data_IF_672783186980
#
_entry.id   IF_672783186980
#
_cell.length_a   1.000
_cell.length_b   1.000
_cell.length_c   1.000
_cell.angle_alpha   90.00
_cell.angle_beta   90.00
_cell.angle_gamma   90.00
#
_symmetry.space_group_name_H-M   'P 1'
#
loop_
_entity.id
_entity.type
_entity.pdbx_description
1 polymer ?
#
# COMPACT_ATOMS: atom_id res chain seq x y z
N UNK A 1 13.36 -6.36 18.60
CA UNK A 1 14.38 -5.44 17.98
C UNK A 1 14.18 -4.14 17.79
N UNK A 2 15.48 -3.41 17.48
CA UNK A 2 15.33 -2.50 17.18
C UNK A 2 15.06 -2.00 15.90
N UNK A 3 14.01 -1.20 15.55
CA UNK A 3 14.09 -1.46 14.24
C UNK A 3 13.60 -0.26 13.16
N UNK A 4 14.56 0.18 12.18
CA UNK A 4 14.31 1.76 11.70
C UNK A 4 13.82 1.03 10.22
N UNK A 5 12.44 2.26 10.34
CA UNK A 5 11.64 2.18 8.84
C UNK A 5 11.99 3.44 7.92
N UNK A 6 12.48 3.40 7.16
CA UNK A 6 13.55 4.13 6.33
C UNK A 6 12.33 4.99 5.00
N UNK A 7 12.01 6.20 5.25
CA UNK A 7 10.87 6.33 4.25
C UNK A 7 11.77 7.10 3.27
N UNK A 8 11.89 7.09 1.98
CA UNK A 8 11.80 8.52 0.95
C UNK A 8 10.87 9.58 0.87
N UNK A 9 10.12 9.20 1.57
CA UNK A 9 8.88 10.39 1.21
C UNK A 9 8.81 10.67 2.51
N UNK A 10 8.32 12.14 2.57
CA UNK A 10 8.61 12.73 3.93
C UNK A 10 6.99 12.31 4.49
N UNK A 11 7.45 12.27 6.23
CA UNK A 11 6.55 11.06 6.52
C UNK A 11 5.74 12.91 7.69
N UNK A 12 4.21 12.81 8.14
CA UNK A 12 3.60 11.88 7.82
C UNK A 12 2.78 12.30 6.14
N UNK A 13 3.28 12.74 5.33
CA UNK A 13 2.30 13.37 4.16
C UNK A 13 1.77 12.50 3.35
N UNK A 14 0.23 12.83 3.01
CA UNK A 14 -0.39 11.17 2.28
C UNK A 14 0.37 10.78 1.70
N UNK A 15 0.23 9.29 1.08
CA UNK A 15 0.94 8.37 0.05
C UNK A 15 0.56 7.02 0.29
N UNK A 16 0.25 6.27 -0.82
CA UNK A 16 0.40 4.95 -0.31
C UNK A 16 1.95 4.04 0.28
N UNK A 17 2.95 4.72 0.24
CA UNK A 17 4.17 4.25 0.94
C UNK A 17 4.06 4.77 2.43
N UNK A 18 3.39 5.91 2.48
CA UNK A 18 3.93 6.78 3.80
C UNK A 18 2.76 6.17 4.77
N UNK A 19 1.57 5.71 4.25
CA UNK A 19 0.80 5.19 4.86
C UNK A 19 1.18 3.35 5.14
N UNK A 20 1.55 2.64 4.92
CA UNK A 20 2.60 1.64 3.92
C UNK A 20 3.06 1.67 5.68
N UNK A 21 4.11 2.72 5.63
CA UNK A 21 5.34 2.53 6.78
C UNK A 21 4.07 2.77 8.13
N UNK A 22 3.40 3.55 7.74
CA UNK A 22 2.63 3.99 9.07
C UNK A 22 2.09 2.51 9.95
N UNK A 23 0.98 1.94 8.88
CA UNK A 23 0.25 0.85 9.69
C UNK A 23 1.65 -0.35 10.03
N UNK A 24 2.86 -0.29 9.50
CA UNK A 24 3.75 -1.21 9.38
C UNK A 24 4.60 -0.62 10.48
N UNK A 25 4.72 0.48 10.93
CA UNK A 25 5.21 1.39 12.55
C UNK A 25 4.71 0.78 13.62
N UNK A 26 3.09 0.89 13.33
CA UNK A 26 2.07 0.67 14.53
C UNK A 26 1.54 -0.74 14.72
N UNK A 27 1.90 -1.75 13.88
CA UNK A 27 1.90 -3.25 13.80
C UNK A 27 2.92 -4.03 14.32
N UNK A 28 4.41 -3.39 13.88
CA UNK A 28 5.65 -4.05 14.87
C UNK A 28 5.62 -3.43 16.28
N UNK A 29 4.91 -2.52 16.71
CA UNK A 29 5.27 -1.84 17.96
C UNK A 29 4.34 -2.83 18.72
N UNK A 30 3.13 -3.15 18.73
CA UNK A 30 2.43 -3.79 18.78
C UNK A 30 3.31 -5.66 18.92
N UNK A 31 4.05 -6.02 17.99
CA UNK A 31 4.98 -7.46 18.04
C UNK A 31 5.59 -7.01 19.33
N UNK A 32 5.98 -5.95 20.07
CA UNK A 32 7.11 -6.02 20.66
C UNK A 32 8.30 -5.13 20.04
N UNK A 33 8.58 -4.95 18.70
CA UNK A 33 9.69 -4.18 18.20
C UNK A 33 9.62 -2.70 18.91
N UNK A 34 11.01 -1.82 19.00
CA UNK A 34 11.22 -0.96 19.16
C UNK A 34 11.43 -0.39 17.68
N UNK A 35 10.59 0.62 17.48
CA UNK A 35 10.74 1.02 15.76
C UNK A 35 10.38 2.68 15.49
N UNK A 36 11.34 3.09 15.17
CA UNK A 36 11.84 4.61 14.53
C UNK A 36 11.24 4.63 12.70
N UNK A 37 10.78 5.41 12.90
CA UNK A 37 10.46 6.02 11.00
C UNK A 37 11.60 7.68 11.00
N UNK A 38 12.36 6.89 10.32
CA UNK A 38 13.66 7.60 9.04
C UNK A 38 12.87 8.67 7.96
N UNK A 39 12.99 9.81 8.07
CA UNK A 39 12.43 10.31 6.69
C UNK A 39 13.04 11.54 6.88
N UNK A 40 13.01 12.23 5.23
CA UNK A 40 13.34 13.89 5.42
C UNK A 40 12.66 14.81 6.41
N UNK A 41 13.22 15.59 6.65
CA UNK A 41 12.35 17.29 6.70
C UNK A 41 11.95 17.86 5.95
N UNK A 42 10.78 18.35 6.06
CA UNK A 42 10.05 19.36 5.74
C UNK A 42 9.56 20.71 5.98
N UNK A 43 10.40 21.69 5.39
CA UNK A 43 9.78 23.09 6.09
C UNK A 43 10.32 23.15 7.35
N UNK A 44 9.71 24.13 8.40
CA UNK A 44 10.21 24.22 9.94
C UNK A 44 9.76 22.85 10.92
N UNK A 45 9.92 21.85 10.47
CA UNK A 45 9.68 20.44 11.28
C UNK A 45 10.94 19.81 12.19
N UNK A 46 10.48 19.69 13.39
CA UNK A 46 11.59 19.59 14.44
C UNK A 46 12.26 18.48 13.79
N UNK A 47 13.55 18.80 14.33
CA UNK A 47 14.53 17.17 13.50
C UNK A 47 14.23 15.93 14.29
N UNK A 48 13.30 15.92 15.37
CA UNK A 48 12.95 14.53 15.52
C UNK A 48 11.74 14.65 16.99
N UNK A 49 10.46 13.76 16.75
CA UNK A 49 9.42 14.22 17.48
C UNK A 49 8.95 13.22 17.62
N UNK A 50 9.23 12.32 19.03
CA UNK A 50 8.59 10.87 19.14
C UNK A 50 9.50 9.99 18.79
N UNK A 51 9.25 9.16 18.58
CA UNK A 51 9.65 8.10 17.45
C UNK A 51 9.87 8.28 16.06
N UNK A 52 10.03 9.67 15.08
CA UNK A 52 10.03 10.09 14.25
C UNK A 52 11.37 11.33 14.12
N UNK A 53 12.82 10.37 12.84
CA UNK A 53 13.88 10.62 12.93
C UNK A 53 13.90 11.49 11.90
N UNK A 54 13.97 12.74 11.67
CA UNK A 54 14.08 13.86 10.73
C UNK A 54 15.59 14.20 10.21
N UNK A 55 16.26 13.86 9.22
CA UNK A 55 17.43 13.95 8.36
C UNK A 55 17.32 14.55 7.47
N UNK A 56 18.27 15.65 7.68
CA UNK A 56 18.31 16.67 6.46
C UNK A 56 17.37 18.20 6.13
N UNK A 57 17.51 18.71 5.93
CA UNK A 57 16.25 20.17 5.27
C UNK A 57 16.39 19.79 4.03
N UNK A 58 15.31 19.38 3.32
CA UNK A 58 14.92 18.76 1.75
C UNK A 58 13.98 20.40 1.32
N UNK A 59 14.45 20.08 -0.16
CA UNK A 59 13.72 20.53 -1.13
C UNK A 59 12.37 19.79 -2.09
N UNK A 60 11.41 19.61 -2.00
CA UNK A 60 10.50 18.57 -2.27
C UNK A 60 10.58 18.67 -4.36
N UNK A 61 10.91 17.87 -4.34
CA UNK A 61 10.78 17.44 -6.04
C UNK A 61 9.63 16.65 -6.38
N UNK A 62 9.04 16.65 -7.71
CA UNK A 62 7.99 15.72 -8.39
C UNK A 62 9.19 14.42 -8.42
N UNK A 63 8.48 13.35 -7.81
CA UNK A 63 9.53 11.83 -8.51
C UNK A 63 8.79 10.67 -8.67
N UNK A 64 8.27 10.41 -10.07
CA UNK A 64 7.71 9.12 -10.41
C UNK A 64 6.03 9.00 -9.57
N UNK A 65 5.51 10.95 -9.63
CA UNK A 65 4.33 10.93 -8.89
C UNK A 65 4.35 11.11 -7.86
N UNK A 66 4.95 10.88 -7.19
CA UNK A 66 4.67 11.40 -5.55
C UNK A 66 6.16 12.65 -5.43
N UNK A 67 5.79 13.33 -4.09
CA UNK A 67 7.16 14.16 -3.86
C UNK A 67 8.01 13.61 -3.18
N UNK A 68 9.29 13.32 -3.67
CA UNK A 68 10.42 13.03 -3.47
C UNK A 68 11.39 14.45 -2.74
N UNK A 69 12.10 14.16 -1.96
CA UNK A 69 12.90 15.56 -0.75
C UNK A 69 14.21 15.69 -1.27
N UNK A 70 14.75 16.15 -1.46
CA UNK A 70 16.58 16.38 -1.69
C UNK A 70 16.91 17.25 -1.02
N UNK A 71 18.07 16.55 -0.41
CA UNK A 71 19.02 17.40 0.68
C UNK A 71 20.13 17.41 0.28
N UNK A 72 20.64 18.36 -0.25
CA UNK A 72 22.13 19.01 -0.63
C UNK A 72 22.30 19.56 0.08
N UNK A 73 22.94 19.41 1.89
CA UNK A 73 23.68 19.51 2.83
C UNK A 73 25.36 18.66 2.67
N UNK A 74 26.46 19.60 2.90
CA UNK A 74 27.43 18.39 3.18
C UNK A 74 27.53 18.14 4.28
N UNK A 75 26.82 18.35 5.72
CA UNK A 75 26.60 17.75 6.60
C UNK A 75 25.83 16.89 6.76
N UNK A 76 25.01 16.54 5.66
CA UNK A 76 24.00 15.33 5.45
C UNK A 76 24.74 14.22 6.06
N UNK A 77 25.70 13.86 5.16
CA UNK A 77 26.54 12.48 5.81
C UNK A 77 26.73 12.01 6.93
N UNK A 78 27.36 13.16 7.86
CA UNK A 78 27.65 13.65 9.07
C UNK A 78 26.07 13.01 9.87
N UNK A 79 25.34 13.37 9.36
CA UNK A 79 24.19 13.95 10.19
C UNK A 79 23.69 11.77 10.21
N UNK A 80 23.35 11.59 8.61
CA UNK A 80 23.12 9.92 9.23
C UNK A 80 23.98 9.28 9.66
N UNK A 81 25.37 9.48 9.84
CA UNK A 81 26.53 8.46 10.38
C UNK A 81 25.98 8.53 12.24
N UNK A 82 25.64 10.21 12.51
CA UNK A 82 25.49 9.90 13.99
C UNK A 82 24.49 9.63 14.19
N UNK A 83 23.58 10.06 13.53
CA UNK A 83 22.65 9.17 13.90
C UNK A 83 22.55 7.50 13.84
N UNK A 84 23.02 7.13 13.00
CA UNK A 84 23.10 5.52 13.10
C UNK A 84 23.67 4.80 14.40
N UNK A 85 25.03 5.89 14.61
CA UNK A 85 25.80 5.26 15.54
C UNK A 85 24.91 5.57 16.68
N UNK A 86 24.01 6.86 17.33
CA UNK A 86 23.43 6.40 18.26
C UNK A 86 22.07 5.71 18.37
N UNK A 87 21.30 5.42 17.17
CA UNK A 87 20.36 4.33 17.49
C UNK A 87 20.52 3.49 17.66
N UNK A 88 21.83 2.49 16.54
CA UNK A 88 22.04 1.57 17.17
C UNK A 88 21.13 0.27 16.38
N UNK A 89 20.74 0.36 15.76
CA UNK A 89 19.39 -0.36 14.91
C UNK A 89 19.97 -1.40 14.48
N UNK A 90 18.86 -2.84 14.80
CA UNK A 90 18.97 -4.12 14.38
C UNK A 90 18.99 -4.50 13.20
N UNK A 91 17.92 -3.90 12.53
CA UNK A 91 17.58 -3.99 11.11
C UNK A 91 16.76 -2.69 10.72
N UNK A 92 16.97 -2.16 9.32
CA UNK A 92 16.88 -1.09 8.77
C UNK A 92 16.21 -1.90 7.61
N UNK A 93 14.61 -1.57 7.43
CA UNK A 93 13.72 -1.61 6.73
C UNK A 93 13.13 -0.79 5.61
N UNK A 94 14.07 -0.55 4.50
CA UNK A 94 13.83 0.82 3.74
C UNK A 94 12.38 0.25 2.64
N UNK A 95 12.23 1.54 2.28
CA UNK A 95 11.16 1.36 1.37
C UNK A 95 11.18 2.38 0.09
N UNK A 96 11.40 1.71 -0.98
CA UNK A 96 11.71 2.10 -2.04
C UNK A 96 13.13 2.86 -2.05
N UNK A 97 14.49 1.81 -1.67
CA UNK A 97 15.77 2.08 -1.24
C UNK A 97 16.63 2.97 -2.30
N UNK A 98 16.01 3.19 -3.38
CA UNK A 98 16.65 3.88 -4.62
C UNK A 98 16.18 5.02 -5.18
N UNK A 99 15.02 5.23 -4.33
CA UNK A 99 14.73 6.64 -4.67
C UNK A 99 15.94 7.73 -3.92
N UNK A 100 16.80 8.73 -4.66
CA UNK A 100 17.54 9.55 -4.18
C UNK A 100 17.91 10.21 -3.04
N UNK A 101 19.03 10.30 -2.59
CA UNK A 101 19.45 10.75 -1.27
C UNK A 101 19.39 10.61 -0.28
N UNK A 102 18.42 9.91 1.13
CA UNK A 102 18.32 9.85 1.89
C UNK A 102 18.55 8.51 2.47
N UNK A 103 17.59 7.49 1.35
CA UNK A 103 18.25 5.87 1.80
C UNK A 103 18.82 5.23 1.22
N UNK A 104 19.68 5.57 0.11
CA UNK A 104 20.92 5.43 -0.12
C UNK A 104 22.18 5.21 0.36
N UNK A 105 21.88 6.72 0.97
CA UNK A 105 23.02 7.07 2.06
C UNK A 105 22.90 6.46 3.08
N UNK A 106 21.51 6.36 3.78
CA UNK A 106 21.45 5.18 5.17
C UNK A 106 22.11 4.00 4.64
N UNK A 107 21.58 3.55 3.24
CA UNK A 107 22.24 1.91 3.38
C UNK A 107 23.36 1.65 3.42
N UNK A 108 24.30 3.07 2.56
CA UNK A 108 25.62 2.87 2.07
C UNK A 108 26.41 2.43 3.82
N UNK A 109 25.70 3.30 4.68
CA UNK A 109 26.59 4.02 6.07
C UNK A 109 26.25 2.72 7.16
N UNK A 110 25.22 2.08 6.40
CA UNK A 110 24.71 1.15 7.68
C UNK A 110 25.55 0.16 8.06
N UNK A 111 25.44 -0.64 9.07
CA UNK A 111 25.86 -1.87 9.74
C UNK A 111 24.97 -2.59 10.49
N UNK A 112 23.78 -2.63 10.01
CA UNK A 112 22.75 -3.03 10.51
C UNK A 112 22.09 -4.47 9.41
N UNK A 113 21.04 -5.08 9.55
CA UNK A 113 20.36 -5.91 8.85
C UNK A 113 19.70 -5.09 8.22
N UNK A 114 19.63 -5.17 6.52
CA UNK A 114 18.92 -4.27 5.74
C UNK A 114 18.39 -5.29 5.05
N UNK A 115 17.05 -4.88 4.99
CA UNK A 115 15.95 -5.26 3.88
C UNK A 115 15.21 -4.10 3.54
N UNK A 116 14.37 -4.49 2.51
CA UNK A 116 13.90 -3.24 1.41
C UNK A 116 12.37 -4.09 0.82
N UNK A 117 11.38 -3.22 0.86
CA UNK A 117 9.90 -3.22 -0.08
C UNK A 117 10.45 -2.04 -1.23
N UNK A 118 9.79 -2.80 -1.76
CA UNK A 118 9.49 -2.26 -3.39
C UNK A 118 7.72 -2.23 -3.68
N UNK A 119 7.55 -0.85 -4.25
CA UNK A 119 6.32 -0.51 -4.76
C UNK A 119 5.93 -0.20 -6.03
N UNK A 120 6.89 0.42 -6.39
CA UNK A 120 6.65 0.64 -7.90
C UNK A 120 6.56 -0.29 -8.70
N UNK A 121 5.65 0.01 -9.87
CA UNK A 121 5.36 -0.44 -10.61
C UNK A 121 5.39 0.09 -11.95
N UNK A 122 5.75 0.07 -13.24
CA UNK A 122 5.30 0.74 -14.75
C UNK A 122 6.21 -0.01 -15.95
N UNK A 123 6.11 0.80 -16.82
CA UNK A 123 6.54 0.59 -18.08
C UNK A 123 8.30 0.55 -18.02
N UNK A 124 9.01 0.52 -19.43
CA UNK A 124 10.44 0.81 -19.07
C UNK A 124 10.53 2.32 -18.40
N UNK A 125 11.52 2.44 -17.23
CA UNK A 125 11.83 3.60 -16.70
C UNK A 125 13.17 3.78 -16.60
N UNK A 126 13.90 4.97 -17.87
CA UNK A 126 14.97 5.77 -17.91
C UNK A 126 15.88 5.63 -16.28
N UNK A 127 15.10 6.29 -15.59
CA UNK A 127 15.17 7.06 -13.98
C UNK A 127 16.03 5.12 -13.67
N UNK A 128 15.14 4.08 -13.64
CA UNK A 128 15.76 2.43 -12.75
C UNK A 128 16.66 2.23 -13.71
N UNK A 129 16.86 2.20 -15.26
CA UNK A 129 17.70 1.57 -15.82
C UNK A 129 18.83 2.53 -15.32
N UNK A 130 19.46 4.12 -15.56
CA UNK A 130 20.22 4.53 -15.26
C UNK A 130 20.46 4.18 -13.99
N UNK A 131 19.28 4.17 -12.88
CA UNK A 131 19.56 3.87 -11.01
C UNK A 131 20.04 2.81 -11.14
N UNK A 132 20.01 1.39 -11.19
CA UNK A 132 20.46 0.16 -11.74
C UNK A 132 21.86 0.36 -11.66
N UNK A 133 22.74 0.98 -12.71
CA UNK A 133 24.22 0.92 -13.19
C UNK A 133 24.74 1.88 -11.56
N UNK A 134 24.26 2.68 -11.02
CA UNK A 134 25.15 3.45 -10.23
C UNK A 134 24.89 2.89 -8.85
N UNK A 135 23.69 2.35 -8.32
CA UNK A 135 23.09 1.57 -7.00
C UNK A 135 23.23 0.00 -7.32
N UNK A 136 24.30 -0.25 -7.89
CA UNK A 136 24.63 -1.55 -8.12
C UNK A 136 25.55 -2.13 -6.06
N UNK A 137 26.67 -1.32 -6.10
CA UNK A 137 26.70 -1.27 -4.86
C UNK A 137 25.74 -1.30 -3.60
N UNK A 138 25.04 -0.49 -3.48
CA UNK A 138 24.02 -0.64 -2.70
C UNK A 138 23.13 -1.68 -2.67
N UNK A 139 22.93 -2.07 -3.64
CA UNK A 139 21.61 -3.25 -4.02
C UNK A 139 22.15 -4.28 -3.66
N UNK A 140 23.92 -4.90 -3.56
CA UNK A 140 24.47 -5.82 -2.78
C UNK A 140 24.73 -5.87 -1.61
N UNK A 141 24.10 -4.84 -0.25
CA UNK A 141 24.07 -4.54 0.58
C UNK A 141 22.67 -4.71 1.22
N UNK A 142 21.70 -5.03 0.47
CA UNK A 142 20.57 -5.26 1.21
C UNK A 142 20.36 -6.93 1.43
N UNK A 143 20.43 -7.72 2.56
CA UNK A 143 20.50 -8.83 3.08
C UNK A 143 18.73 -9.87 2.60
N UNK A 144 17.35 -8.93 2.42
CA UNK A 144 15.72 -9.31 2.27
C UNK A 144 15.45 -8.20 1.28
N UNK A 145 14.34 -9.13 0.18
CA UNK A 145 13.99 -7.94 -0.72
C UNK A 145 12.25 -8.28 -0.68
N UNK A 146 11.49 -7.64 -0.15
CA UNK A 146 10.19 -7.73 -0.36
C UNK A 146 9.59 -6.74 -1.70
N UNK A 147 9.05 -7.75 -2.73
CA UNK A 147 7.88 -6.60 -3.43
C UNK A 147 6.59 -6.80 -3.23
N UNK A 148 5.55 -5.95 -3.12
CA UNK A 148 4.33 -5.95 -2.55
C UNK A 148 3.63 -6.25 -3.43
N UNK A 149 4.07 -7.05 -4.39
CA UNK A 149 2.87 -7.81 -5.66
C UNK A 149 3.92 -8.74 -6.44
N UNK A 150 3.22 -9.15 -7.75
CA UNK A 150 4.13 -10.21 -8.79
C UNK A 150 4.50 -8.63 -9.32
N UNK A 151 3.36 -8.21 -9.58
CA UNK A 151 3.61 -7.09 -11.09
C UNK A 151 4.89 -6.00 -10.41
N UNK A 152 5.13 -5.49 -9.10
CA UNK A 152 6.00 -5.26 -8.54
C UNK A 152 7.19 -6.08 -8.88
N UNK A 153 7.22 -6.83 -8.43
CA UNK A 153 8.43 -8.31 -8.49
C UNK A 153 8.94 -7.58 -10.14
N UNK A 154 8.14 -8.27 -10.88
CA UNK A 154 8.72 -8.27 -12.26
C UNK A 154 9.25 -6.85 -12.25
N UNK A 155 8.51 -5.83 -12.25
CA UNK A 155 8.99 -4.58 -12.79
C UNK A 155 10.63 -4.47 -12.11
N UNK A 156 10.80 -4.65 -11.07
CA UNK A 156 12.23 -4.65 -10.02
C UNK A 156 13.24 -5.35 -10.19
N UNK A 157 12.93 -6.32 -10.19
CA UNK A 157 13.49 -7.71 -11.32
C UNK A 157 14.02 -7.47 -12.08
N UNK A 158 14.16 -6.95 -13.22
CA UNK A 158 14.30 -5.98 -14.18
C UNK A 158 15.70 -5.64 -14.38
N UNK A 159 15.59 -4.52 -13.57
CA UNK A 159 16.83 -3.51 -13.01
C UNK A 159 17.77 -3.81 -12.10
N UNK A 160 17.36 -5.09 -10.91
CA UNK A 160 18.23 -5.55 -9.74
C UNK A 160 17.36 -6.83 -9.52
N UNK A 161 18.24 -7.92 -10.56
CA UNK A 161 17.92 -8.61 -10.42
C UNK A 161 18.47 -9.49 -9.07
N UNK A 162 17.33 -10.68 -8.28
CA UNK A 162 17.78 -11.29 -7.35
C UNK A 162 16.62 -12.05 -6.92
N UNK A 163 16.21 -12.33 -5.49
CA UNK A 163 15.45 -13.23 -4.72
C UNK A 163 14.75 -12.20 -4.26
N UNK A 164 12.91 -12.29 -4.35
CA UNK A 164 12.23 -11.37 -3.87
C UNK A 164 11.18 -12.52 -3.31
N UNK A 165 10.54 -11.95 -2.26
CA UNK A 165 9.45 -12.58 -1.40
C UNK A 165 8.62 -11.07 -2.04
N UNK A 166 7.59 -11.82 -2.23
CA UNK A 166 6.10 -10.66 -2.68
C UNK A 166 5.26 -11.38 -1.21
N UNK A 167 5.48 -9.93 -0.46
CA UNK A 167 4.49 -9.77 0.45
C UNK A 167 3.44 -8.49 0.25
N UNK A 168 2.38 -8.59 0.27
CA UNK A 168 0.82 -7.50 0.02
C UNK A 168 1.11 -6.46 0.59
N UNK A 169 0.83 -5.23 0.45
CA UNK A 169 0.43 -4.10 0.75
C UNK A 169 -1.15 -4.64 1.74
N UNK A 170 -1.28 -4.27 2.71
CA UNK A 170 -2.44 -4.14 3.94
C UNK A 170 -3.25 -3.01 3.34
N UNK A 171 -5.01 -3.66 4.20
CA UNK A 171 -5.97 -2.69 4.60
C UNK A 171 -6.23 -2.60 6.07
N UNK A 172 -6.55 -1.43 6.56
CA UNK A 172 -7.42 -1.30 7.56
C UNK A 172 -8.80 -1.63 8.14
N UNK A 173 -9.15 -3.43 7.99
CA UNK A 173 -10.26 -4.07 7.64
C UNK A 173 -11.16 -3.32 8.28
N UNK A 174 -11.08 -3.36 9.83
CA UNK A 174 -11.80 -3.08 10.92
C UNK A 174 -12.27 -1.49 10.95
N UNK A 175 -11.87 -0.54 10.10
CA UNK A 175 -11.91 0.80 9.92
C UNK A 175 -12.94 0.61 8.49
N UNK A 176 -12.83 0.33 7.72
CA UNK A 176 -13.85 -0.21 6.66
C UNK A 176 -15.12 -0.87 7.21
N UNK A 177 -14.89 -1.27 8.12
CA UNK A 177 -16.25 -2.40 8.61
C UNK A 177 -17.21 -1.96 9.36
N UNK A 178 -16.41 -0.69 10.23
CA UNK A 178 -17.25 -0.26 11.09
C UNK A 178 -17.83 1.22 10.83
N UNK A 179 -17.06 1.67 9.54
CA UNK A 179 -17.91 3.10 9.11
C UNK A 179 -19.24 2.75 8.59
N UNK A 180 -19.71 4.23 8.74
CA UNK A 180 -21.57 4.15 8.55
C UNK A 180 -21.58 4.67 7.52
N UNK A 181 -22.60 4.26 6.18
CA UNK A 181 -22.88 4.83 5.18
C UNK A 181 -23.24 6.53 5.24
N UNK A 182 -23.05 7.56 4.24
CA UNK A 182 -23.24 8.75 4.43
C UNK A 182 -24.40 8.85 4.32
N UNK A 183 -25.58 9.33 5.51
CA UNK A 183 -26.76 9.95 5.27
C UNK A 183 -27.43 10.14 3.87
N UNK A 184 -27.13 11.47 3.76
CA UNK A 184 -27.30 12.39 2.58
C UNK A 184 -27.32 11.34 0.84
N UNK A 185 -26.64 10.28 0.95
CA UNK A 185 -26.94 9.38 -0.20
C UNK A 185 -27.25 7.79 -0.03
N UNK A 186 -28.46 8.05 0.97
CA UNK A 186 -29.27 7.01 1.52
C UNK A 186 -30.54 7.11 1.05
N UNK A 187 -30.68 7.98 0.26
CA UNK A 187 -32.19 8.44 -0.32
C UNK A 187 -32.73 7.45 -1.55
N UNK A 188 -32.33 6.22 -1.44
CA UNK A 188 -32.61 5.29 -2.57
C UNK A 188 -32.49 4.69 -4.13
N UNK A 189 -30.89 6.07 -4.22
CA UNK A 189 -30.55 6.16 -5.70
C UNK A 189 -29.29 5.35 -5.30
N UNK A 190 -29.11 4.05 -6.12
CA UNK A 190 -27.80 3.55 -6.17
C UNK A 190 -27.28 4.42 -6.28
N UNK A 191 -25.45 4.05 -5.37
CA UNK A 191 -24.73 5.04 -5.97
C UNK A 191 -23.29 4.14 -6.19
N UNK A 192 -22.73 4.18 -7.34
CA UNK A 192 -21.60 4.37 -8.16
C UNK A 192 -20.17 5.04 -7.43
N UNK A 193 -19.25 4.17 -6.88
CA UNK A 193 -18.34 5.19 -6.19
C UNK A 193 -16.92 5.04 -7.41
N UNK A 194 -15.93 6.21 -7.42
CA UNK A 194 -15.05 6.10 -7.57
C UNK A 194 -13.94 6.96 -7.14
N UNK A 195 -12.73 6.25 -6.50
CA UNK A 195 -11.76 6.63 -5.41
C UNK A 195 -10.58 6.66 -6.23
N UNK A 196 -9.59 7.62 -6.24
CA UNK A 196 -8.51 8.06 -6.74
C UNK A 196 -7.63 9.45 -7.40
N UNK A 197 -6.58 9.06 -7.76
CA UNK A 197 -6.29 10.50 -8.39
C UNK A 197 -6.81 10.98 -9.78
N UNK A 198 -6.91 12.09 -10.26
CA UNK A 198 -7.16 12.11 -11.55
C UNK A 198 -6.54 12.39 -12.67
N UNK A 199 -5.68 11.36 -12.54
CA UNK A 199 -4.50 10.93 -13.73
C UNK A 199 -4.86 10.05 -14.38
N UNK A 200 -4.64 10.06 -16.11
CA UNK A 200 -5.04 9.10 -17.11
C UNK A 200 -4.98 7.89 -16.80
N UNK A 201 -3.65 7.39 -16.22
CA UNK A 201 -4.03 5.78 -16.04
C UNK A 201 -5.38 5.22 -14.95
N UNK A 202 -5.65 6.01 -14.04
CA UNK A 202 -6.96 5.62 -13.22
C UNK A 202 -7.90 5.60 -13.68
N UNK A 203 -7.98 6.09 -15.32
CA UNK A 203 -9.70 5.92 -16.15
C UNK A 203 -10.54 6.82 -15.51
N UNK A 204 -10.64 7.86 -15.37
CA UNK A 204 -11.71 8.78 -14.91
C UNK A 204 -12.83 8.86 -16.23
N UNK A 205 -11.53 9.38 -17.41
CA UNK A 205 -12.73 8.91 -18.11
C UNK A 205 -13.29 8.17 -18.71
N UNK A 206 -13.10 7.26 -18.91
CA UNK A 206 -13.50 6.00 -19.41
C UNK A 206 -15.07 5.55 -18.32
N UNK A 207 -14.23 5.94 -17.29
CA UNK A 207 -15.77 5.49 -16.43
C UNK A 207 -16.83 6.42 -16.77
N UNK A 208 -16.37 7.91 -16.86
CA UNK A 208 -17.32 9.14 -17.23
C UNK A 208 -18.01 8.74 -18.79
N UNK A 209 -17.72 8.16 -19.74
CA UNK A 209 -17.86 7.73 -21.21
C UNK A 209 -18.90 6.29 -20.34
N UNK A 210 -18.74 5.62 -19.50
CA UNK A 210 -19.41 4.31 -19.30
C UNK A 210 -20.76 4.82 -18.36
N UNK A 211 -20.61 5.49 -17.65
CA UNK A 211 -21.85 6.28 -16.90
C UNK A 211 -22.25 6.92 -18.01
N UNK A 212 -22.29 7.46 -18.56
CA UNK A 212 -23.18 8.08 -20.10
C UNK A 212 -23.94 6.99 -20.98
N UNK A 213 -23.06 5.55 -20.91
CA UNK A 213 -23.83 4.62 -21.68
C UNK A 213 -24.92 4.11 -20.55
N UNK A 214 -24.82 4.09 -19.49
CA UNK A 214 -25.44 4.03 -18.28
C UNK A 214 -26.94 4.54 -18.53
N UNK A 215 -26.79 5.58 -18.59
CA UNK A 215 -28.37 7.14 -18.21
C UNK A 215 -28.66 6.64 -19.62
N UNK A 216 -27.89 6.62 -20.33
CA UNK A 216 -28.73 6.35 -22.33
C UNK A 216 -29.69 5.03 -21.83
N UNK A 217 -29.14 3.82 -20.86
CA UNK A 217 -29.89 2.59 -21.10
C UNK A 217 -31.37 2.99 -20.12
N UNK A 218 -31.36 4.09 -19.37
CA UNK A 218 -32.82 4.90 -18.45
C UNK A 218 -31.79 4.02 -17.14
N UNK A 219 -30.97 3.56 -16.74
CA UNK A 219 -30.66 3.18 -15.39
C UNK A 219 -30.28 4.71 -14.58
N UNK A 220 -31.09 5.07 -13.87
CA UNK A 220 -31.34 6.20 -12.49
C UNK A 220 -30.30 5.33 -11.49
N UNK A 221 -28.95 6.13 -11.68
CA UNK A 221 -27.80 5.77 -10.61
C UNK A 221 -27.45 7.39 -10.19
N UNK A 222 -26.54 7.19 -9.31
CA UNK A 222 -25.40 8.24 -9.09
C UNK A 222 -24.43 7.97 -9.18
N UNK A 223 -23.19 8.90 -9.36
CA UNK A 223 -21.73 8.74 -9.75
C UNK A 223 -21.11 9.28 -9.00
N UNK A 224 -20.51 8.97 -7.67
CA UNK A 224 -19.43 9.92 -6.45
C UNK A 224 -18.26 9.67 -7.03
N UNK A 225 -17.33 10.43 -6.97
CA UNK A 225 -15.62 10.65 -7.55
C UNK A 225 -15.06 11.63 -6.96
N UNK A 226 -14.32 10.69 -5.87
CA UNK A 226 -13.56 11.19 -5.27
C UNK A 226 -12.16 11.20 -4.93
N UNK A 227 -11.78 12.45 -4.88
CA UNK A 227 -9.85 12.59 -5.37
C UNK A 227 -9.87 13.95 -6.74
N UNK A 228 -8.41 14.04 -6.14
CA UNK A 228 -7.96 15.78 -7.45
C UNK A 228 -7.49 14.73 -8.15
N UNK A 229 -6.76 15.72 -9.18
CA UNK A 229 -5.43 15.54 -10.02
C UNK A 229 -5.80 16.23 -11.14
N UNK A 230 -4.87 16.45 -12.41
CA UNK A 230 -4.68 17.06 -13.79
C UNK A 230 -5.76 16.63 -14.36
N UNK A 231 -6.82 15.66 -14.44
CA UNK A 231 -7.51 15.82 -15.10
C UNK A 231 -9.00 16.08 -14.97
N UNK A 232 -9.13 16.83 -13.48
CA UNK A 232 -9.94 17.43 -13.12
C UNK A 232 -10.99 17.82 -13.82
N UNK A 233 -10.21 19.12 -14.30
CA UNK A 233 -10.83 20.12 -15.40
C UNK A 233 -11.73 19.53 -16.44
N UNK A 234 -10.88 18.85 -17.05
CA UNK A 234 -11.20 18.10 -18.20
C UNK A 234 -12.49 17.36 -17.90
N UNK A 235 -12.32 16.34 -16.71
CA UNK A 235 -13.78 15.44 -15.98
C UNK A 235 -14.92 16.05 -16.07
N UNK A 236 -14.62 17.42 -15.58
CA UNK A 236 -15.97 18.47 -14.99
C UNK A 236 -16.57 19.06 -16.15
N UNK A 237 -15.40 19.04 -17.71
CA UNK A 237 -15.85 19.59 -18.63
C UNK A 237 -16.66 18.60 -19.38
N UNK A 238 -15.97 17.57 -19.57
CA UNK A 238 -16.65 16.35 -19.99
C UNK A 238 -18.13 16.01 -19.70
N UNK A 239 -18.67 16.08 -18.29
CA UNK A 239 -19.89 15.99 -17.65
C UNK A 239 -20.37 17.23 -18.19
N UNK A 240 -20.33 18.55 -17.97
CA UNK A 240 -21.29 19.75 -18.45
C UNK A 240 -21.60 19.66 -19.80
N UNK A 241 -20.30 19.37 -20.65
CA UNK A 241 -20.58 19.42 -22.07
C UNK A 241 -21.85 18.08 -22.25
N UNK A 242 -21.52 16.81 -21.52
CA UNK A 242 -22.61 15.97 -21.87
C UNK A 242 -23.83 15.69 -21.28
N UNK A 243 -23.63 16.96 -20.25
CA UNK A 243 -25.35 17.14 -19.73
C UNK A 243 -25.46 16.13 -18.67
N UNK A 244 -24.71 15.42 -18.22
CA UNK A 244 -24.40 14.25 -17.22
C UNK A 244 -24.86 14.15 -15.81
N UNK A 245 -26.66 14.12 -16.11
CA UNK A 245 -26.90 13.73 -14.31
C UNK A 245 -25.90 13.34 -13.46
N UNK A 246 -26.65 13.37 -11.87
CA UNK A 246 -25.88 12.49 -11.40
C UNK A 246 -24.69 12.09 -10.58
N UNK A 247 -23.65 13.11 -11.67
CA UNK A 247 -22.37 13.24 -11.32
C UNK A 247 -21.87 13.65 -10.30
N UNK A 248 -21.52 13.56 -9.18
CA UNK A 248 -20.48 14.32 -7.90
C UNK A 248 -19.45 14.68 -7.44
N UNK A 249 -18.58 15.51 -7.98
CA UNK A 249 -17.28 15.35 -7.72
C UNK A 249 -16.50 15.76 -6.13
N UNK A 250 -16.83 15.03 -5.26
CA UNK A 250 -16.47 14.81 -3.81
C UNK A 250 -15.09 15.75 -3.27
N UNK A 251 -14.56 15.58 -3.99
CA UNK A 251 -12.93 16.48 -3.66
C UNK A 251 -12.26 15.25 -2.80
N UNK A 252 -11.25 16.09 -2.20
CA UNK A 252 -10.25 15.23 -1.44
C UNK A 252 -11.06 14.66 -0.12
N UNK A 253 -11.07 13.70 0.89
CA UNK A 253 -11.55 13.84 1.84
C UNK A 253 -11.04 12.77 2.62
N UNK A 254 -11.14 12.58 4.40
CA UNK A 254 -10.19 12.10 5.15
C UNK A 254 -9.93 10.61 4.70
N UNK A 255 -9.55 10.20 5.62
CA UNK A 255 -9.47 8.39 5.43
C UNK A 255 -10.63 7.64 6.04
N UNK A 256 -11.25 8.45 7.20
CA UNK A 256 -12.83 8.15 7.97
C UNK A 256 -13.85 8.23 6.94
N UNK A 257 -13.77 9.50 5.83
CA UNK A 257 -14.78 9.79 5.17
C UNK A 257 -14.61 9.19 3.89
N UNK A 258 -13.62 8.70 3.66
CA UNK A 258 -13.27 7.54 2.20
C UNK A 258 -13.94 6.27 2.59
N UNK A 259 -13.82 5.99 3.76
CA UNK A 259 -14.51 3.90 4.73
C UNK A 259 -15.72 4.42 4.54
N UNK A 260 -16.56 6.14 4.74
CA UNK A 260 -18.17 6.27 4.63
C UNK A 260 -18.30 5.94 3.48
N UNK A 261 -17.96 6.79 2.80
CA UNK A 261 -17.90 6.28 0.86
C UNK A 261 -18.14 5.17 0.74
N UNK A 262 -17.13 4.39 0.87
CA UNK A 262 -17.02 2.66 -0.11
C UNK A 262 -18.19 2.24 0.70
N UNK A 263 -18.61 2.41 2.38
CA UNK A 263 -19.97 1.35 2.85
C UNK A 263 -21.33 2.24 2.20
N UNK A 264 -20.96 3.54 2.04
CA UNK A 264 -22.55 3.97 1.22
C UNK A 264 -22.39 3.80 -0.40
N UNK A 265 -21.21 3.19 -0.95
CA UNK A 265 -21.58 2.63 -2.45
C UNK A 265 -22.51 1.30 -2.54
N UNK A 266 -23.04 0.97 -3.59
CA UNK A 266 -23.37 -0.07 -4.15
C UNK A 266 -22.37 -0.79 -4.97
N UNK A 267 -21.74 -0.22 -5.31
CA UNK A 267 -20.78 -0.35 -6.52
C UNK A 267 -19.85 0.45 -6.54
N UNK A 268 -18.24 -0.37 -6.48
CA UNK A 268 -17.03 0.61 -6.76
C UNK A 268 -16.82 0.06 -7.98
N UNK A 269 -15.85 1.36 -9.00
CA UNK A 269 -15.15 1.07 -9.99
C UNK A 269 -13.98 1.64 -9.96
N UNK A 270 -12.96 0.56 -10.62
CA UNK A 270 -11.64 0.72 -10.71
C UNK A 270 -11.37 0.71 -11.97
N UNK A 271 -11.41 1.96 -12.65
CA UNK A 271 -10.97 1.55 -14.58
C UNK A 271 -9.70 1.53 -14.78
N UNK A 272 -9.10 1.37 -13.81
CA UNK A 272 -7.87 2.10 -14.42
C UNK A 272 -6.91 1.24 -15.99
N UNK A 273 -6.09 1.98 -16.94
CA UNK A 273 -5.31 1.74 -17.82
C UNK A 273 -4.48 0.59 -17.87
N UNK A 274 -3.79 0.87 -16.78
CA UNK A 274 -2.61 0.44 -16.30
C UNK A 274 -1.84 0.70 -15.50
N UNK A 275 -0.65 0.56 -14.88
CA UNK A 275 0.36 1.01 -14.15
C UNK A 275 -0.03 0.90 -12.61
N UNK A 276 -0.72 0.13 -12.73
CA UNK A 276 -0.99 0.45 -11.07
C UNK A 276 0.05 -1.40 -10.37
N UNK A 277 0.39 -0.92 -9.37
CA UNK A 277 1.44 -2.14 -8.50
C UNK A 277 0.42 -3.18 -8.18
N UNK A 278 -0.60 -2.81 -7.31
CA UNK A 278 -1.18 -3.37 -6.71
C UNK A 278 -2.62 -3.31 -6.54
N UNK A 279 -3.24 -2.12 -6.19
CA UNK A 279 -4.81 -2.38 -6.28
C UNK A 279 -5.54 -1.68 -4.61
N UNK A 280 -4.45 -1.15 -3.64
CA UNK A 280 -4.93 -0.68 -2.56
C UNK A 280 -6.64 -0.48 -2.23
N UNK A 281 -7.04 0.11 -3.41
CA UNK A 281 -8.30 0.67 -3.19
C UNK A 281 -9.34 -0.25 -3.65
N UNK A 282 -8.98 -1.45 -4.01
CA UNK A 282 -9.53 -2.82 -4.34
C UNK A 282 -9.82 -3.03 -2.40
N UNK A 283 -8.95 -4.00 -2.07
CA UNK A 283 -8.71 -3.83 -0.96
C UNK A 283 -9.50 -3.23 0.01
N UNK A 284 -9.64 -1.37 0.07
CA UNK A 284 -10.45 -0.86 0.61
C UNK A 284 -12.11 -0.88 0.20
N UNK A 285 -12.35 -1.36 -0.88
CA UNK A 285 -13.91 -1.65 -1.50
C UNK A 285 -14.23 -3.32 -0.82
N UNK A 286 -13.28 -3.72 -0.98
CA UNK A 286 -13.54 -5.49 0.01
C UNK A 286 -13.62 -5.12 1.35
N UNK A 287 -12.71 -4.77 1.94
CA UNK A 287 -12.93 -4.05 3.26
C UNK A 287 -14.34 -3.63 3.94
N UNK A 288 -14.36 -2.84 2.77
CA UNK A 288 -16.32 -2.55 3.07
C UNK A 288 -17.14 -3.03 2.79
N UNK A 289 -16.68 -4.47 2.18
CA UNK A 289 -18.20 -5.14 1.27
C UNK A 289 -18.99 -4.26 0.74
N UNK A 290 -17.76 -3.57 -0.70
CA UNK A 290 -19.03 -3.10 -1.82
C UNK A 290 -18.63 -3.96 -3.26
N UNK A 291 -19.31 -4.45 -3.69
CA UNK A 291 -19.20 -4.79 -5.01
C UNK A 291 -18.18 -4.35 -5.79
N UNK A 292 -17.51 -5.02 -6.58
CA UNK A 292 -16.21 -4.35 -7.42
C UNK A 292 -16.40 -4.54 -8.88
N UNK A 293 -16.36 -3.39 -9.77
CA UNK A 293 -16.09 -3.43 -11.23
C UNK A 293 -14.55 -3.04 -11.74
N UNK A 294 -13.60 -4.01 -12.15
CA UNK A 294 -12.68 -3.07 -12.08
C UNK A 294 -11.89 -3.52 -13.46
N UNK A 295 -11.02 -2.96 -14.35
CA UNK A 295 -10.14 -3.71 -15.42
C UNK A 295 -9.24 -4.63 -15.19
N UNK A 296 -9.25 -5.81 -15.82
CA UNK A 296 -8.27 -6.65 -16.13
C UNK A 296 -6.65 -6.08 -16.50
N UNK A 297 -6.31 -5.59 -15.36
CA UNK A 297 -4.73 -5.48 -15.79
C UNK A 297 -4.03 -6.29 -14.41
N UNK A 298 -2.66 -6.41 -14.73
CA UNK A 298 -1.86 -7.41 -14.22
C UNK A 298 -1.54 -7.29 -12.84
N UNK A 299 -1.79 -5.76 -12.35
CA UNK A 299 -1.80 -5.02 -10.91
C UNK A 299 -2.78 -5.71 -10.10
N UNK A 300 -3.86 -5.96 -10.70
CA UNK A 300 -5.57 -6.35 -9.84
C UNK A 300 -5.21 -7.84 -9.43
N UNK A 301 -4.36 -9.07 -10.41
CA UNK A 301 -4.63 -10.06 -10.19
C UNK A 301 -3.95 -10.75 -9.16
N UNK A 302 -3.51 -10.08 -8.26
CA UNK A 302 -3.08 -10.84 -6.77
C UNK A 302 -4.04 -10.35 -5.75
N UNK A 303 -5.19 -8.82 -5.75
CA UNK A 303 -6.16 -8.88 -5.02
C UNK A 303 -7.28 -9.56 -5.29
N UNK A 304 -7.66 -9.20 -6.92
CA UNK A 304 -9.40 -10.11 -7.00
C UNK A 304 -9.22 -11.32 -7.21
N UNK A 305 -10.15 -12.02 -7.72
CA UNK A 305 -10.42 -13.02 -8.79
C UNK A 305 -11.74 -12.86 -9.34
N UNK A 306 -11.46 -12.93 -10.78
CA UNK A 306 -12.58 -12.96 -11.49
C UNK A 306 -13.44 -13.36 -11.36
N UNK A 307 -14.93 -13.43 -11.33
CA UNK A 307 -16.41 -13.61 -11.18
C UNK A 307 -16.98 -13.58 -9.07
N UNK A 308 -15.46 -13.77 -8.50
CA UNK A 308 -15.82 -14.01 -7.10
C UNK A 308 -15.89 -12.65 -6.89
N UNK A 309 -14.39 -11.93 -6.40
CA UNK A 309 -14.37 -10.44 -5.56
C UNK A 309 -14.77 -9.74 -6.36
N UNK A 310 -14.68 -9.39 -7.74
CA UNK A 310 -15.07 -8.84 -8.53
C UNK A 310 -15.28 -9.11 -10.08
N UNK A 311 -16.32 -8.24 -10.72
CA UNK A 311 -16.27 -8.64 -12.71
C UNK A 311 -15.15 -7.60 -12.88
N UNK A 312 -14.47 -8.15 -13.94
CA UNK A 312 -13.08 -7.78 -14.59
C UNK A 312 -13.31 -7.99 -15.91
N UNK A 313 -13.19 -6.48 -16.56
CA UNK A 313 -13.46 -5.89 -17.81
C UNK A 313 -12.29 -5.56 -18.46
N UNK A 314 -12.01 -5.74 -20.21
CA UNK A 314 -10.98 -4.90 -20.58
C UNK A 314 -10.56 -3.50 -20.47
N UNK A 315 -9.97 -3.26 -20.18
CA UNK A 315 -9.22 -1.64 -19.95
C UNK A 315 -9.46 -0.90 -21.50
N UNK A 316 -9.47 0.59 -20.89
CA UNK A 316 -10.23 1.50 -21.74
C UNK A 316 -11.17 1.24 -23.00
N UNK A 317 -12.38 0.05 -22.35
CA UNK A 317 -13.49 -0.40 -22.77
C UNK A 317 -14.38 0.38 -22.21
N UNK A 318 -15.33 1.29 -22.09
CA UNK A 318 -16.56 2.05 -22.28
C UNK A 318 -18.13 0.91 -21.93
N UNK A 319 -18.25 0.04 -22.89
CA UNK A 319 -19.41 -0.63 -23.05
C UNK A 319 -18.94 -1.75 -22.41
N UNK A 320 -18.07 -2.73 -22.11
CA UNK A 320 -17.76 -3.45 -20.87
C UNK A 320 -18.25 -2.98 -19.54
N UNK A 321 -16.92 -2.12 -19.47
CA UNK A 321 -17.52 -1.25 -17.99
C UNK A 321 -18.77 -1.08 -17.60
N UNK A 322 -19.94 -0.07 -18.68
CA UNK A 322 -21.12 -0.16 -18.61
C UNK A 322 -22.03 -1.52 -18.41
N UNK A 323 -21.82 -2.80 -18.90
CA UNK A 323 -22.51 -3.69 -19.08
C UNK A 323 -22.47 -3.85 -17.69
N UNK A 324 -20.72 -4.39 -17.16
CA UNK A 324 -20.64 -5.10 -15.74
C UNK A 324 -21.48 -4.21 -14.52
N UNK A 325 -21.34 -2.90 -14.73
CA UNK A 325 -21.96 -1.87 -13.70
C UNK A 325 -23.45 -2.23 -13.73
N UNK A 326 -23.99 -2.26 -14.70
CA UNK A 326 -25.25 -2.51 -14.84
C UNK A 326 -26.04 -3.53 -14.43
N UNK A 327 -25.24 -4.89 -14.52
CA UNK A 327 -25.62 -6.63 -14.29
C UNK A 327 -25.39 -5.79 -12.76
N UNK A 328 -24.53 -4.97 -12.02
CA UNK A 328 -23.89 -5.38 -10.16
C UNK A 328 -25.49 -4.37 -9.89
N UNK A 329 -25.88 -3.63 -10.70
CA UNK A 329 -26.68 -2.39 -9.77
C UNK A 329 -28.37 -3.52 -10.16
N UNK A 330 -28.59 -4.53 -11.05
CA UNK A 330 -29.33 -4.78 -10.86
C UNK A 330 -29.93 -6.23 -10.30
N UNK A 331 -28.62 -6.65 -10.18
CA UNK A 331 -28.81 -8.32 -9.60
C UNK A 331 -28.33 -7.69 -8.32
N UNK A 332 -29.02 -8.09 -7.34
CA UNK A 332 -28.73 -7.68 -5.77
C UNK A 332 -28.45 -9.45 -5.37
N UNK A 333 -28.26 -9.91 -5.69
CA UNK A 333 -28.21 -10.99 -5.11
C UNK A 333 -26.43 -11.35 -5.22
N UNK A 334 -26.46 -11.41 -6.49
CA UNK A 334 -24.58 -11.21 -7.07
C UNK A 334 -23.88 -10.28 -6.48
N UNK A 335 -24.31 -9.29 -6.35
CA UNK A 335 -23.91 -7.70 -6.06
C UNK A 335 -23.54 -8.20 -4.22
N UNK A 336 -24.70 -9.06 -3.26
CA UNK A 336 -24.14 -9.38 -2.30
C UNK A 336 -23.27 -10.39 -2.08
N UNK A 337 -23.30 -11.60 -2.78
CA UNK A 337 -22.20 -12.35 -2.65
C UNK A 337 -20.62 -11.92 -3.30
N UNK A 338 -20.72 -11.49 -4.18
CA UNK A 338 -19.34 -10.69 -4.59
C UNK A 338 -19.20 -9.58 -2.89
N UNK A 339 -19.27 -8.73 -2.41
CA UNK A 339 -19.71 -8.08 -1.27
C UNK A 339 -18.89 -8.66 0.25
N UNK A 340 -19.54 -9.97 -0.20
CA UNK A 340 -19.45 -11.03 1.20
C UNK A 340 -18.21 -11.65 0.82
N UNK A 341 -17.68 -12.23 -0.28
CA UNK A 341 -16.69 -12.87 -1.16
C UNK A 341 -15.41 -12.17 -1.22
N UNK A 342 -15.72 -10.77 -0.97
CA UNK A 342 -14.46 -9.43 -1.13
C UNK A 342 -14.32 -9.45 0.55
N UNK A 343 -15.30 -9.23 1.23
CA UNK A 343 -15.08 -9.25 2.59
C UNK A 343 -14.15 -10.77 3.18
N UNK A 344 -14.71 -11.28 2.74
CA UNK A 344 -13.88 -12.62 3.68
C UNK A 344 -11.88 -12.34 3.30
N UNK A 345 -12.29 -12.25 1.54
CA UNK A 345 -10.77 -11.88 1.36
C UNK A 345 -9.85 -10.45 1.59
N UNK A 346 -10.96 -9.76 1.95
CA UNK A 346 -9.85 -8.26 2.73
C UNK A 346 -9.35 -8.87 3.86
N UNK A 347 -9.64 -10.20 4.82
CA UNK A 347 -8.63 -10.48 6.17
C UNK A 347 -7.62 -10.91 5.62
N UNK A 348 -7.59 -12.04 4.48
CA UNK A 348 -6.13 -12.04 4.26
C UNK A 348 -4.82 -10.95 4.11
N UNK A 349 -5.41 -9.64 3.90
CA UNK A 349 -4.85 -8.68 3.70
C UNK A 349 -4.60 -7.43 4.99
N UNK A 350 -5.54 -8.39 5.90
CA UNK A 350 -5.23 -7.15 7.28
C UNK A 350 -3.71 -6.53 7.71
N UNK A 351 -3.87 -5.45 8.30
CA UNK A 351 -1.91 -5.14 8.79
C UNK A 351 -1.46 -5.98 9.57
N UNK A 352 -1.94 -6.70 10.33
CA UNK A 352 -1.88 -7.43 11.42
C UNK A 352 -1.34 -8.84 10.80
N UNK A 353 -1.71 -9.52 9.83
CA UNK A 353 -1.04 -10.33 8.88
C UNK A 353 -0.41 -9.79 8.04
N UNK A 354 -0.49 -9.09 7.45
CA UNK A 354 0.26 -8.68 6.09
C UNK A 354 2.07 -8.68 7.74
N UNK A 355 2.03 -7.73 8.36
CA UNK A 355 2.98 -7.35 9.35
C UNK A 355 3.73 -8.50 9.76
N UNK A 356 2.58 -9.72 10.29
CA UNK A 356 3.11 -10.95 10.70
C UNK A 356 4.01 -11.53 9.90
N UNK A 357 3.87 -11.22 8.22
CA UNK A 357 4.79 -12.08 7.40
C UNK A 357 5.95 -11.17 7.20
N UNK A 358 6.00 -9.95 7.47
CA UNK A 358 7.05 -9.07 7.18
C UNK A 358 8.11 -9.36 8.45
N UNK A 359 7.72 -9.53 9.12
CA UNK A 359 8.45 -10.09 10.86
C UNK A 359 8.90 -11.22 10.62
N UNK A 360 7.91 -12.30 9.79
CA UNK A 360 8.81 -13.53 9.65
C UNK A 360 9.86 -13.53 8.61
N UNK A 361 9.61 -12.99 7.61
CA UNK A 361 10.91 -12.34 6.70
C UNK A 361 11.81 -12.13 7.65
N UNK A 362 12.16 -10.99 8.27
CA UNK A 362 12.79 -10.77 9.42
C UNK A 362 13.54 -11.40 9.70
N UNK A 363 13.35 -12.55 10.42
CA UNK A 363 13.18 -13.57 11.63
C UNK A 363 13.82 -14.87 10.23
N UNK A 364 13.22 -15.10 8.99
CA UNK A 364 14.30 -15.75 7.82
C UNK A 364 15.26 -15.26 7.41
N UNK A 365 15.60 -14.25 7.32
CA UNK A 365 16.95 -13.68 6.99
C UNK A 365 17.96 -13.71 8.20
N UNK A 366 17.46 -13.19 9.33
CA UNK A 366 18.49 -12.89 10.56
C UNK A 366 19.18 -14.36 10.69
N UNK A 367 18.24 -15.67 10.80
CA UNK A 367 18.52 -16.94 10.56
C UNK A 367 19.37 -17.48 9.60
N UNK A 368 19.17 -17.04 8.34
CA UNK A 368 20.15 -16.97 7.14
C UNK A 368 21.41 -16.59 7.29
N UNK A 369 21.72 -15.27 7.91
CA UNK A 369 22.80 -14.91 7.70
C UNK A 369 23.25 -15.15 9.34
N UNK A 370 22.96 -15.71 10.56
CA UNK A 370 23.45 -16.28 11.50
C UNK A 370 23.89 -17.60 11.09
N UNK A 371 23.38 -18.00 10.20
CA UNK A 371 23.76 -19.83 9.84
C UNK A 371 25.15 -19.35 8.91
N UNK A 372 25.52 -17.90 8.36
CA UNK A 372 26.39 -18.19 7.46
C UNK A 372 27.53 -17.45 8.49
N UNK A 373 27.33 -16.97 9.46
CA UNK A 373 28.44 -16.24 10.06
C UNK A 373 28.17 -14.87 9.66
N UNK A 374 27.98 -14.44 8.90
CA UNK A 374 27.25 -13.12 8.14
C UNK A 374 26.38 -12.26 8.78
N UNK A 375 26.18 -12.21 10.57
CA UNK A 375 25.66 -11.10 11.08
C UNK A 375 26.52 -9.92 10.99
N UNK A 376 25.60 -8.80 10.71
CA UNK A 376 26.32 -7.30 10.27
C UNK A 376 26.44 -7.20 11.76
N UNK A 377 27.71 -6.06 12.06
CA UNK A 377 28.64 -6.19 13.80
C UNK A 377 27.18 -5.03 14.34
N UNK A 378 26.68 -4.39 13.89
CA UNK A 378 25.02 -3.59 14.10
C UNK A 378 23.98 -4.34 15.10
N UNK A 379 24.09 -6.10 14.20
CA UNK A 379 22.98 -6.91 15.13
C UNK A 379 23.23 -7.08 16.54
N UNK A 380 22.57 -6.66 17.47
CA UNK A 380 22.47 -6.87 19.04
C UNK A 380 21.11 -8.14 19.78
N UNK A 381 20.04 -8.20 18.33
CA UNK A 381 18.85 -8.55 19.37
C UNK A 381 19.59 -10.42 19.02
N UNK A 382 18.40 -10.87 19.71
CA UNK A 382 18.48 -12.19 20.30
C UNK A 382 17.92 -12.81 18.83
N UNK A 383 18.36 -13.90 17.83
CA UNK A 383 18.08 -14.50 17.05
C UNK A 383 16.66 -14.86 17.17
N UNK A 384 15.85 -14.64 16.06
CA UNK A 384 14.55 -15.12 16.34
C UNK A 384 14.33 -16.94 15.95
N UNK A 385 13.53 -17.75 17.09
CA UNK A 385 13.59 -18.55 16.80
C UNK A 385 12.94 -19.59 15.32
N UNK A 386 12.98 -20.55 14.99
CA UNK A 386 12.10 -20.95 14.21
C UNK A 386 10.77 -21.25 13.97
N UNK A 387 10.04 -21.57 12.87
CA UNK A 387 8.83 -21.20 13.15
C UNK A 387 8.19 -22.96 13.89
N UNK A 388 8.61 -23.64 13.66
CA UNK A 388 8.88 -24.85 13.83
C UNK A 388 8.80 -24.96 15.49
N UNK A 389 9.87 -24.29 16.43
CA UNK A 389 9.87 -24.26 17.42
C UNK A 389 8.79 -23.62 18.19
N UNK A 390 7.98 -22.31 17.72
CA UNK A 390 7.60 -21.35 18.45
C UNK A 390 5.65 -22.16 18.67
N UNK A 391 5.70 -23.16 17.36
CA UNK A 391 3.99 -23.89 17.78
C UNK A 391 4.49 -24.86 18.88
N UNK A 392 5.88 -25.67 18.96
CA UNK A 392 6.44 -26.35 19.62
C UNK A 392 6.02 -26.22 21.27
N UNK A 393 6.47 -24.53 21.58
CA UNK A 393 6.34 -24.36 23.00
C UNK A 393 4.55 -23.46 23.35
N UNK A 394 3.98 -23.52 22.31
CA UNK A 394 2.38 -23.16 22.37
C UNK A 394 1.41 -24.23 22.61
N UNK A 395 1.81 -25.58 22.25
CA UNK A 395 1.36 -26.87 22.76
C UNK A 395 1.59 -26.96 23.78
N UNK A 396 2.96 -26.94 24.40
CA UNK A 396 3.48 -27.75 25.58
C UNK A 396 3.41 -26.42 27.08
N UNK A 397 3.05 -25.23 26.53
CA UNK A 397 1.98 -24.78 27.33
C UNK A 397 0.24 -24.81 27.88
N UNK A 398 -0.31 -25.40 26.65
CA UNK A 398 -1.42 -25.92 27.05
C UNK A 398 -1.57 -27.03 27.50
N UNK A 399 -0.38 -28.00 27.63
CA UNK A 399 -0.59 -29.00 28.45
C UNK A 399 -0.34 -28.90 29.90
N UNK A 400 0.39 -28.10 30.49
CA UNK A 400 0.82 -27.46 31.82
C UNK A 400 -0.48 -26.88 33.04
N UNK A 401 -1.27 -26.09 31.72
CA UNK A 401 -2.81 -25.31 32.03
C UNK A 401 -3.43 -26.31 32.69
N UNK A 402 -3.51 -27.64 32.07
CA UNK A 402 -4.49 -28.72 31.87
C UNK A 402 -4.34 -29.59 33.25
N UNK A 403 -3.12 -29.60 33.61
CA UNK A 403 -2.90 -30.48 35.05
C UNK A 403 -3.08 -29.42 36.48
N UNK A 404 -3.16 -28.18 36.19
CA UNK A 404 -2.85 -27.10 37.81
C UNK A 404 -4.43 -27.06 38.07
N UNK A 405 -5.82 -27.91 37.74
CA UNK A 405 -7.64 -27.67 37.80
C UNK A 405 -7.51 -29.21 37.93
N UNK A 406 -6.84 -29.74 38.62
CA UNK A 406 -7.29 -31.42 39.09
C UNK A 406 -7.19 -31.55 39.93
N UNK A 407 -7.58 -31.01 41.33
CA UNK A 407 -7.23 -31.82 42.73
C UNK A 407 -7.97 -30.68 43.82
N UNK A 408 -8.71 -31.48 44.74
CA UNK A 408 -9.42 -31.37 45.50
C UNK A 408 -11.02 -31.03 45.26
#
# INVERSE_FOLDING_TARGET
MKVGLVSPYVYPLPGGVTQHVRYLYENLRLRGHDVRILTSSHGLQRASEGDIIRIGKGFSMPVNGSVGTITLSPRFVSQVRGMLEREQFDLLHFHEPFVPFLSPIILRLSTSVNIATFHAYGGFSPSYEFGSKVMKGEAARLHGRIAVSGAAKHFIDRYFPGDYKVIPNGVDVQRFQRAVPIARWQDGTQNILFVGRFEPRKGLLELLKAYRILRKTGCECRLLVVGTGPLGKEARRYVATRRLRGVEFVGRVSDEEKAQLYRTADVYVSPATGGESFGIVLLEAMAAGTAIVASDIHGYKGVVRRGREALLVPPNEPKPLAAAIARLLRDDDLRTEMAMAGRERAQEFSWERVTAKVDDFYGVIIRRLAARGELPPGFHAPIPPSPRSSLARMAGSSEIAVLALGGD
#
